data_IF_864464555864
#
_entry.id   IF_864464555864
#
_cell.length_a   1.000
_cell.length_b   1.000
_cell.length_c   1.000
_cell.angle_alpha   90.00
_cell.angle_beta   90.00
_cell.angle_gamma   90.00
#
_symmetry.space_group_name_H-M   'P 1'
#
loop_
_entity.id
_entity.type
_entity.pdbx_description
1 polymer ?
#
# COMPACT_ATOMS: atom_id res chain seq x y z
N UNK A 1 19.76 -16.12 24.29
CA UNK A 1 20.27 -15.16 24.07
C UNK A 1 18.97 -15.18 23.44
N UNK A 2 18.82 -14.17 23.26
CA UNK A 2 17.66 -13.50 22.91
C UNK A 2 18.27 -12.88 21.71
N UNK A 3 19.21 -13.91 20.80
CA UNK A 3 19.64 -13.32 19.51
C UNK A 3 18.50 -13.22 18.32
N UNK A 4 17.19 -13.95 18.70
CA UNK A 4 16.08 -14.11 17.69
C UNK A 4 15.69 -12.86 17.95
N UNK A 5 15.04 -12.40 19.29
CA UNK A 5 14.59 -11.43 20.04
C UNK A 5 15.09 -10.45 19.36
N UNK A 6 16.14 -9.95 19.53
CA UNK A 6 17.46 -8.87 19.11
C UNK A 6 17.23 -8.95 17.17
N UNK A 7 17.53 -9.67 16.61
CA UNK A 7 17.29 -9.51 15.66
C UNK A 7 15.73 -9.38 15.21
N UNK A 8 14.84 -9.33 15.69
CA UNK A 8 13.38 -9.15 15.50
C UNK A 8 13.24 -8.02 15.77
N UNK A 9 13.64 -7.17 16.69
CA UNK A 9 13.76 -5.86 17.39
C UNK A 9 14.54 -4.67 16.27
N UNK A 10 15.50 -5.62 15.31
CA UNK A 10 16.67 -4.63 14.80
C UNK A 10 15.33 -4.92 13.64
N UNK A 11 14.87 -5.70 12.83
CA UNK A 11 13.93 -5.44 11.63
C UNK A 11 13.03 -4.88 11.86
N UNK A 12 12.52 -4.53 13.24
CA UNK A 12 11.32 -3.70 13.46
C UNK A 12 11.89 -2.21 13.48
N UNK A 13 12.97 -1.99 13.97
CA UNK A 13 13.68 -0.59 13.72
C UNK A 13 13.93 -0.09 12.92
N UNK A 14 14.43 -1.10 11.70
CA UNK A 14 14.64 -0.70 10.30
C UNK A 14 13.29 -0.47 9.99
N UNK A 15 12.22 -0.82 10.14
CA UNK A 15 10.98 -0.42 9.74
C UNK A 15 10.55 0.69 10.01
N UNK A 16 10.94 0.97 11.28
CA UNK A 16 10.31 2.20 11.83
C UNK A 16 11.24 3.31 11.56
N UNK A 17 12.34 2.93 10.50
CA UNK A 17 12.81 3.95 9.74
C UNK A 17 12.03 4.06 8.93
N UNK A 18 11.01 5.02 8.56
CA UNK A 18 10.71 4.89 7.33
C UNK A 18 11.08 5.94 6.38
N UNK A 19 10.99 6.06 5.58
CA UNK A 19 11.12 7.05 4.38
C UNK A 19 10.81 8.08 5.04
N UNK A 20 11.39 9.56 3.98
CA UNK A 20 10.44 11.16 3.99
C UNK A 20 8.94 10.96 3.54
N UNK A 21 7.98 11.13 4.32
CA UNK A 21 6.99 11.44 4.09
C UNK A 21 6.26 13.12 4.13
N UNK A 22 5.81 12.87 3.30
CA UNK A 22 4.70 14.59 3.14
C UNK A 22 3.57 14.70 4.53
N UNK A 23 3.01 15.91 4.61
CA UNK A 23 2.41 16.32 5.68
C UNK A 23 1.17 15.31 6.05
N UNK A 24 0.74 14.61 4.77
CA UNK A 24 -0.58 13.69 4.64
C UNK A 24 0.13 12.07 5.25
N UNK A 25 1.43 12.28 5.11
CA UNK A 25 2.25 10.56 5.07
C UNK A 25 1.84 9.62 4.21
N UNK A 26 2.12 10.54 3.09
CA UNK A 26 2.45 9.81 1.61
C UNK A 26 3.74 9.61 1.90
N UNK A 27 4.68 8.67 0.89
CA UNK A 27 6.51 8.92 0.54
C UNK A 27 6.30 9.72 -0.08
N UNK A 28 7.53 10.71 0.03
CA UNK A 28 7.57 11.64 -1.04
C UNK A 28 8.50 11.29 -2.09
N UNK A 29 9.09 10.21 -1.90
CA UNK A 29 9.95 9.73 -2.83
C UNK A 29 9.47 8.07 -3.53
N UNK A 30 8.15 7.38 -4.36
CA UNK A 30 8.00 6.67 -4.22
C UNK A 30 9.02 5.45 -4.57
N UNK A 31 10.02 5.93 -5.00
CA UNK A 31 10.91 4.62 -5.04
C UNK A 31 12.12 4.24 -3.51
N UNK A 32 11.23 4.54 -2.84
CA UNK A 32 12.13 4.11 -1.73
C UNK A 32 10.97 3.23 -0.76
N UNK A 33 10.00 2.73 -1.33
CA UNK A 33 9.22 2.01 -0.93
C UNK A 33 9.78 0.31 -1.10
N UNK A 34 9.35 0.07 -0.01
CA UNK A 34 9.42 -1.76 0.20
C UNK A 34 8.48 -2.23 1.50
N UNK A 35 8.65 -3.70 1.01
CA UNK A 35 7.72 -4.52 1.78
C UNK A 35 7.63 -4.06 3.39
N UNK A 36 8.82 -4.08 3.62
CA UNK A 36 8.60 -3.33 5.34
C UNK A 36 7.93 -2.08 5.57
N UNK A 37 8.28 -1.10 4.23
CA UNK A 37 7.64 0.12 4.35
C UNK A 37 6.23 -0.09 4.57
N UNK A 38 5.67 -0.97 3.72
CA UNK A 38 4.35 -1.34 3.47
C UNK A 38 3.88 -1.52 4.71
N UNK A 39 4.35 -2.44 5.55
CA UNK A 39 3.85 -3.55 6.74
C UNK A 39 3.93 -2.04 7.41
N UNK A 40 4.84 -1.17 7.97
CA UNK A 40 4.67 -0.18 8.65
C UNK A 40 3.43 0.86 8.65
N UNK A 41 3.69 0.90 7.31
CA UNK A 41 2.10 2.13 7.31
C UNK A 41 0.98 1.52 7.00
N UNK A 42 0.99 0.01 6.85
CA UNK A 42 0.04 -0.58 7.05
C UNK A 42 -0.81 -0.43 8.45
N UNK A 43 0.57 -0.59 9.40
CA UNK A 43 -0.07 -0.85 10.85
C UNK A 43 -0.41 0.46 10.98
N UNK A 44 0.26 1.55 10.67
CA UNK A 44 -0.04 3.01 11.32
C UNK A 44 -1.84 3.41 11.05
N UNK A 45 -2.24 2.96 9.93
CA UNK A 45 -2.91 2.87 9.17
C UNK A 45 -4.27 2.09 9.62
N UNK A 46 -4.07 1.09 10.66
CA UNK A 46 -4.68 0.03 10.98
C UNK A 46 -5.06 -0.85 10.34
N UNK A 47 -4.71 -1.11 8.94
CA UNK A 47 -4.88 -2.17 7.87
C UNK A 47 -3.64 -3.22 8.34
N UNK A 48 -4.45 -4.67 8.21
CA UNK A 48 -3.47 -5.76 8.41
C UNK A 48 -3.77 -6.20 7.13
N UNK A 49 -2.18 -6.68 6.67
CA UNK A 49 -1.81 -7.30 5.23
C UNK A 49 -2.42 -8.38 4.91
N UNK A 50 -3.17 -9.08 4.13
CA UNK A 50 -3.65 -10.35 3.87
C UNK A 50 -2.90 -10.53 2.60
N UNK A 51 -3.42 -11.97 2.00
CA UNK A 51 -2.79 -11.91 0.76
C UNK A 51 -3.47 -11.00 -0.30
N UNK A 52 -4.78 -10.75 -0.81
CA UNK A 52 -4.82 -9.83 -1.12
C UNK A 52 -4.76 -8.69 -1.48
N UNK A 53 -4.69 -8.01 -0.45
CA UNK A 53 -3.96 -7.05 -0.22
C UNK A 53 -2.24 -6.52 -1.02
N UNK A 54 -1.64 -7.97 -0.54
CA UNK A 54 -0.51 -7.88 -1.17
C UNK A 54 -0.69 -7.67 -2.65
N UNK A 55 -1.92 -8.51 -3.26
CA UNK A 55 -1.33 -8.38 -4.61
C UNK A 55 -1.98 -7.30 -5.51
N UNK A 56 -2.99 -6.48 -4.56
CA UNK A 56 -3.47 -5.18 -4.81
C UNK A 56 -2.16 -4.14 -5.27
N UNK A 57 -1.11 -4.19 -4.20
CA UNK A 57 -0.25 -3.16 -3.89
C UNK A 57 0.78 -3.99 -4.52
N UNK A 58 1.07 -4.84 -5.06
CA UNK A 58 1.85 -5.38 -6.32
C UNK A 58 1.32 -4.88 -7.37
N UNK A 59 0.47 -4.94 -7.79
CA UNK A 59 0.15 -4.37 -8.61
C UNK A 59 0.32 -3.01 -8.87
N UNK A 60 0.09 -2.21 -8.19
CA UNK A 60 0.20 -0.91 -8.12
C UNK A 60 1.32 -0.54 -8.48
N UNK A 61 2.73 -1.24 -7.53
CA UNK A 61 4.08 -0.98 -7.76
C UNK A 61 4.24 -0.81 -9.05
N UNK A 62 3.63 -2.03 -9.58
CA UNK A 62 4.21 -2.92 -11.20
C UNK A 62 3.76 -1.89 -12.28
N UNK A 63 2.41 -1.28 -11.92
CA UNK A 63 1.51 -0.03 -12.31
C UNK A 63 2.23 0.91 -12.72
N UNK A 64 3.00 1.44 -11.41
CA UNK A 64 3.85 2.62 -11.68
C UNK A 64 5.10 2.31 -12.19
N UNK A 65 5.77 1.36 -12.57
CA UNK A 65 6.86 0.83 -12.90
C UNK A 65 7.03 1.02 -14.19
N UNK A 66 5.84 0.85 -14.47
CA UNK A 66 5.91 0.47 -15.95
C UNK A 66 5.10 1.75 -16.94
N UNK A 67 4.25 3.08 -15.97
CA UNK A 67 3.65 3.81 -16.65
C UNK A 67 4.19 5.36 -16.14
N UNK A 68 4.44 4.99 -14.65
CA UNK A 68 5.28 5.95 -14.03
C UNK A 68 4.27 7.20 -13.90
N UNK A 69 3.05 6.33 -13.77
CA UNK A 69 1.70 7.17 -12.93
C UNK A 69 1.02 6.18 -12.13
N UNK A 70 0.32 6.97 -11.23
CA UNK A 70 -0.04 5.99 -10.39
C UNK A 70 -1.63 4.86 -10.60
N UNK A 71 -2.02 3.89 -10.35
CA UNK A 71 -2.76 2.89 -11.10
C UNK A 71 -3.75 4.06 -10.35
N UNK A 72 -5.18 3.54 -11.20
CA UNK A 72 -6.59 4.31 -10.75
C UNK A 72 -7.07 3.60 -10.09
N UNK A 73 -8.27 3.86 -9.24
CA UNK A 73 -8.78 3.02 -8.40
C UNK A 73 -9.88 1.60 -9.36
N UNK A 74 -10.12 2.03 -10.52
CA UNK A 74 -10.88 1.34 -11.45
C UNK A 74 -9.50 -0.09 -11.56
N UNK A 75 -8.47 0.48 -12.01
CA UNK A 75 -7.67 -0.79 -11.97
C UNK A 75 -7.71 -1.67 -11.22
N UNK A 76 -7.65 -1.49 -10.12
CA UNK A 76 -7.06 -2.11 -8.87
C UNK A 76 -8.49 -3.27 -8.63
N UNK A 77 -10.05 -2.31 -8.98
CA UNK A 77 -11.10 -2.99 -9.11
C UNK A 77 -11.15 -4.19 -10.32
N UNK A 78 -10.48 -3.93 -11.56
CA UNK A 78 -10.78 -4.98 -12.15
C UNK A 78 -9.80 -6.14 -12.23
N UNK A 79 -8.39 -6.05 -11.33
CA UNK A 79 -7.55 -7.13 -10.82
C UNK A 79 -8.79 -7.63 -9.96
N UNK A 80 -9.48 -7.33 -9.02
CA UNK A 80 -10.33 -7.86 -8.11
C UNK A 80 -11.32 -8.24 -8.75
N UNK A 81 -11.73 -7.76 -9.71
CA UNK A 81 -12.45 -8.79 -10.44
C UNK A 81 -12.70 -9.91 -11.29
N UNK A 82 -11.50 -9.99 -11.41
CA UNK A 82 -10.85 -11.57 -11.64
C UNK A 82 -11.17 -12.51 -10.97
N UNK A 83 -11.15 -12.23 -9.45
CA UNK A 83 -11.09 -13.26 -8.26
C UNK A 83 -12.42 -13.53 -8.16
N UNK A 84 -13.23 -12.03 -7.75
CA UNK A 84 -14.33 -12.23 -7.34
C UNK A 84 -15.47 -11.61 -8.44
N UNK A 85 -16.22 -12.11 -9.38
CA UNK A 85 -16.92 -11.51 -10.51
C UNK A 85 -17.92 -10.89 -9.73
N UNK A 86 -18.02 -9.89 -10.27
CA UNK A 86 -18.99 -8.60 -9.90
C UNK A 86 -19.16 -8.10 -8.74
N UNK A 87 -17.84 -8.34 -8.30
CA UNK A 87 -17.93 -7.80 -6.53
C UNK A 87 -15.81 -6.78 -6.82
N UNK A 88 -15.70 -6.65 -7.53
CA UNK A 88 -14.47 -5.84 -7.75
C UNK A 88 -14.32 -4.61 -6.76
N UNK A 89 -15.79 -4.04 -6.87
CA UNK A 89 -15.45 -3.01 -6.20
C UNK A 89 -15.24 -2.97 -4.68
N UNK A 90 -16.64 -3.85 -4.78
CA UNK A 90 -16.62 -4.18 -2.91
C UNK A 90 -15.44 -4.79 -2.22
N UNK A 91 -15.23 -5.72 -2.75
CA UNK A 91 -13.73 -6.31 -2.28
C UNK A 91 -12.54 -5.25 -2.29
N UNK A 92 -12.59 -4.19 -3.09
CA UNK A 92 -11.36 -3.17 -3.05
C UNK A 92 -11.97 -2.52 -1.80
N UNK A 93 -13.40 -2.05 -1.52
CA UNK A 93 -13.62 -1.19 -0.23
C UNK A 93 -13.74 -1.87 0.96
N UNK A 94 -13.57 -3.71 0.84
CA UNK A 94 -13.39 -4.46 2.09
C UNK A 94 -12.07 -4.48 2.47
N UNK A 95 -11.37 -4.43 1.58
CA UNK A 95 -9.75 -4.64 1.91
C UNK A 95 -8.61 -3.13 2.39
N UNK A 96 -9.87 -1.87 1.70
CA UNK A 96 -9.14 -0.71 2.32
C UNK A 96 -10.40 -0.01 2.73
N UNK A 97 -10.84 -0.12 3.41
CA UNK A 97 -12.12 0.88 4.13
C UNK A 97 -12.50 2.02 4.13
N UNK A 98 -11.16 2.34 4.25
CA UNK A 98 -11.56 4.38 4.49
C UNK A 98 -10.78 4.67 2.90
N UNK A 99 -10.43 3.89 2.00
CA UNK A 99 -10.78 4.24 0.62
C UNK A 99 -9.20 3.78 0.02
N UNK A 100 -8.88 3.79 -1.39
CA UNK A 100 -7.84 3.87 -2.12
C UNK A 100 -6.84 4.65 -2.09
N UNK A 101 -7.30 5.69 -2.15
CA UNK A 101 -6.66 7.21 -1.95
C UNK A 101 -5.82 6.72 -0.71
N UNK A 102 -6.87 6.98 0.55
CA UNK A 102 -6.21 7.26 1.75
C UNK A 102 -5.36 6.15 2.30
N UNK A 103 -5.59 4.83 1.77
CA UNK A 103 -4.95 3.72 2.57
C UNK A 103 -4.07 3.01 1.28
N UNK A 104 -4.81 2.51 0.07
CA UNK A 104 -3.87 1.90 -0.68
C UNK A 104 -3.02 2.39 -1.35
N UNK A 105 -2.92 3.67 -1.49
CA UNK A 105 -2.03 4.27 -2.56
C UNK A 105 -0.97 4.77 -1.71
N UNK A 106 -1.53 4.96 -0.15
CA UNK A 106 -0.26 5.42 1.35
C UNK A 106 0.50 4.21 1.36
N UNK A 107 0.21 2.95 1.97
CA UNK A 107 0.17 1.70 1.40
C UNK A 107 1.62 1.49 0.41
N UNK A 108 0.97 1.57 -0.54
CA UNK A 108 1.68 1.22 -1.85
C UNK A 108 3.12 2.00 -2.44
N UNK A 109 3.18 3.13 -1.55
CA UNK A 109 4.35 4.02 -1.15
C UNK A 109 3.95 5.04 -2.52
N UNK A 110 2.68 4.88 -2.70
CA UNK A 110 2.36 6.10 -4.28
C UNK A 110 2.11 7.96 -3.49
N UNK A 111 2.55 8.40 -4.36
CA UNK A 111 2.10 10.05 -3.62
C UNK A 111 0.67 10.32 -4.26
N UNK A 112 -0.21 11.29 -3.15
CA UNK A 112 -1.27 11.26 -3.59
C UNK A 112 -1.90 11.91 -4.70
N UNK A 113 -2.89 10.68 -5.53
CA UNK A 113 -3.01 11.39 -6.66
C UNK A 113 -3.56 12.93 -7.09
N UNK A 114 -3.46 13.85 -7.45
CA UNK A 114 -4.04 15.22 -7.96
C UNK A 114 -5.29 15.68 -8.63
N UNK A 115 -5.22 15.30 -9.93
CA UNK A 115 -6.72 15.44 -10.20
C UNK A 115 -8.25 14.86 -10.25
N UNK A 116 -7.56 13.29 -9.75
CA UNK A 116 -8.88 12.74 -9.30
C UNK A 116 -8.61 12.04 -8.38
N UNK A 117 -9.38 11.83 -7.52
CA UNK A 117 -9.06 11.42 -5.61
C UNK A 117 -11.18 11.09 -5.53
N UNK A 118 -10.76 9.94 -6.26
CA UNK A 118 -12.37 8.98 -6.09
C UNK A 118 -12.19 8.31 -4.66
N UNK A 119 -11.77 8.25 -3.69
CA UNK A 119 -11.31 6.80 -3.21
C UNK A 119 -12.09 6.62 -1.99
#
# INVERSE_FOLDING_TARGET
MDDAAVATSQAQAQALTLPARDEEGYLVDPDTWSEPVAQALASELGVELGEEHWQVLRFMRDWYEEHRVIADARHAMRLLEQRHPGQGRQRLFELFPYGYVAQACRIAGMRRPRAWSTG
#
